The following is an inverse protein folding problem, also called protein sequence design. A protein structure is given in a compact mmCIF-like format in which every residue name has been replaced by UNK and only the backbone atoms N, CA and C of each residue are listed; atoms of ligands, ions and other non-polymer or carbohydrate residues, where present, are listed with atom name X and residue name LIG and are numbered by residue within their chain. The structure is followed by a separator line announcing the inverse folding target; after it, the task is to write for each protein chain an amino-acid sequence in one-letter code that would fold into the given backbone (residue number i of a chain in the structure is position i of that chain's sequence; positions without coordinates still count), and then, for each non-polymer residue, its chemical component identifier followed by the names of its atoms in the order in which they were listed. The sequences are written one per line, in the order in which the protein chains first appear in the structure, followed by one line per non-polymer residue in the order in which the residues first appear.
data_IF_192702811175
#
_entry.id   IF_192702811175
#
_cell.length_a   1.000
_cell.length_b   1.000
_cell.length_c   1.000
_cell.angle_alpha   90.00
_cell.angle_beta   90.00
_cell.angle_gamma   90.00
#
_symmetry.space_group_name_H-M   'P 1'
#
loop_
_entity.id
_entity.type
_entity.pdbx_description
1 polymer ?
#
# COMPACT_ATOMS: atom_id res chain seq x y z
N UNK A 1 -25.06 -0.25 19.79
CA UNK A 1 -24.68 0.92 18.95
C UNK A 1 -23.79 0.58 17.96
N UNK A 2 -24.17 -0.34 16.41
CA UNK A 2 -22.58 -0.89 15.94
C UNK A 2 -22.00 0.03 15.42
N UNK A 3 -20.80 0.66 15.16
CA UNK A 3 -19.52 1.62 14.80
C UNK A 3 -20.48 2.13 13.15
N UNK A 4 -20.74 2.92 12.77
CA UNK A 4 -21.35 3.08 11.46
C UNK A 4 -20.60 3.21 10.41
N UNK A 5 -19.24 3.04 10.62
CA UNK A 5 -18.23 2.61 9.44
C UNK A 5 -18.34 1.06 8.80
N UNK A 6 -18.54 0.22 9.86
CA UNK A 6 -18.31 -1.44 9.22
C UNK A 6 -19.66 -1.44 8.75
N UNK A 7 -20.87 -0.79 9.04
CA UNK A 7 -22.20 -0.51 7.58
C UNK A 7 -21.87 -0.16 6.58
N UNK A 8 -20.87 0.57 6.33
CA UNK A 8 -19.77 0.87 4.91
C UNK A 8 -19.55 -0.59 4.11
N UNK A 9 -19.77 -0.34 2.67
CA UNK A 9 -18.93 -1.15 1.97
C UNK A 9 -17.72 -1.73 2.28
N UNK A 10 -16.65 -0.24 2.39
CA UNK A 10 -15.47 -0.42 2.87
C UNK A 10 -15.36 -1.14 4.03
N UNK A 11 -15.69 -0.59 5.12
CA UNK A 11 -15.62 -1.41 6.42
C UNK A 11 -15.85 -2.62 6.54
N UNK A 12 -17.04 -3.19 5.56
CA UNK A 12 -16.81 -4.26 5.68
C UNK A 12 -15.48 -5.34 5.25
N UNK A 13 -15.18 -4.52 3.80
CA UNK A 13 -14.07 -5.07 3.26
C UNK A 13 -12.84 -4.90 4.42
N UNK A 14 -12.54 -3.89 4.66
CA UNK A 14 -11.29 -3.83 6.03
C UNK A 14 -11.47 -4.78 7.06
N UNK A 15 -12.51 -4.90 7.73
CA UNK A 15 -12.68 -6.30 8.83
C UNK A 15 -12.51 -7.30 7.95
N UNK A 16 -12.84 -8.01 6.40
CA UNK A 16 -12.16 -8.69 6.23
C UNK A 16 -10.83 -9.23 6.10
N UNK A 17 -10.18 -8.29 5.82
CA UNK A 17 -8.83 -7.81 5.35
C UNK A 17 -7.79 -8.02 6.79
N UNK A 18 -9.08 -7.13 7.75
CA UNK A 18 -7.79 -7.87 9.54
C UNK A 18 -8.10 -9.15 9.52
N UNK A 19 -9.45 -9.62 9.76
CA UNK A 19 -9.66 -10.73 10.18
C UNK A 19 -9.38 -12.45 9.27
N UNK A 20 -8.54 -11.89 7.72
CA UNK A 20 -8.16 -12.97 7.63
C UNK A 20 -6.51 -12.46 7.65
N UNK A 21 -5.96 -11.61 6.37
CA UNK A 21 -4.67 -11.15 6.06
C UNK A 21 -4.10 -10.60 7.29
N UNK A 22 -4.43 -9.52 7.97
CA UNK A 22 -3.90 -9.29 9.22
C UNK A 22 -3.46 -10.43 10.08
N UNK A 23 -4.86 -11.59 10.52
CA UNK A 23 -4.86 -12.27 11.36
C UNK A 23 -3.13 -13.47 11.04
N UNK A 24 -3.56 -13.73 9.49
CA UNK A 24 -2.38 -14.88 9.24
C UNK A 24 -1.43 -13.95 9.76
N UNK A 25 -0.91 -12.36 9.03
CA UNK A 25 0.43 -12.08 9.78
C UNK A 25 0.71 -12.21 10.95
N UNK A 26 0.05 -12.42 11.65
CA UNK A 26 0.49 -12.22 13.16
C UNK A 26 0.79 -13.54 13.69
N UNK A 27 -0.34 -14.37 13.27
CA UNK A 27 -0.02 -16.12 13.48
C UNK A 27 1.78 -16.32 12.82
N UNK A 28 2.19 -15.98 11.57
CA UNK A 28 3.19 -15.34 11.06
C UNK A 28 4.44 -14.94 11.68
N UNK A 29 4.08 -13.72 12.59
CA UNK A 29 5.12 -13.39 13.10
C UNK A 29 5.75 -14.03 14.78
N UNK A 30 3.88 -14.26 15.42
CA UNK A 30 4.06 -15.04 16.43
C UNK A 30 5.11 -16.12 16.19
N UNK A 31 4.61 -17.56 15.06
CA UNK A 31 5.45 -18.39 14.60
C UNK A 31 7.19 -18.38 14.71
N UNK A 32 7.10 -16.56 13.78
CA UNK A 32 8.96 -16.60 13.97
C UNK A 32 9.34 -16.22 14.91
N UNK A 33 8.95 -15.96 15.80
CA UNK A 33 9.21 -14.97 17.46
C UNK A 33 9.58 -16.80 18.16
N UNK A 34 8.62 -17.75 17.92
CA UNK A 34 8.77 -19.11 18.39
C UNK A 34 10.19 -19.57 17.88
N UNK A 35 10.06 -19.69 16.64
CA UNK A 35 11.23 -20.25 16.32
C UNK A 35 12.36 -19.69 16.19
N UNK A 36 12.74 -18.86 16.97
CA UNK A 36 13.77 -17.33 16.56
C UNK A 36 13.79 -16.73 16.05
N UNK A 37 13.55 -17.16 14.75
CA UNK A 37 13.47 -16.26 13.12
C UNK A 37 13.06 -14.74 13.16
N UNK A 38 13.63 -14.09 12.06
CA UNK A 38 13.36 -12.95 11.80
C UNK A 38 11.78 -12.53 11.60
N UNK A 39 11.40 -11.99 11.73
CA UNK A 39 9.62 -11.41 11.61
C UNK A 39 10.00 -9.51 10.64
N UNK A 40 11.06 -9.83 10.28
CA UNK A 40 10.61 -8.24 9.75
C UNK A 40 10.33 -8.08 8.83
N UNK A 41 10.44 -8.85 7.66
CA UNK A 41 9.61 -8.80 6.48
C UNK A 41 8.38 -8.87 6.61
N UNK A 42 8.01 -9.93 7.75
CA UNK A 42 6.02 -9.65 7.66
C UNK A 42 5.72 -8.49 8.35
N UNK A 43 6.63 -7.93 9.32
CA UNK A 43 6.40 -6.98 9.86
C UNK A 43 6.17 -5.66 9.38
N UNK A 44 7.04 -5.03 8.56
CA UNK A 44 7.44 -4.44 7.37
C UNK A 44 5.77 -4.41 6.59
N UNK A 45 5.43 -5.45 5.96
CA UNK A 45 4.63 -5.21 5.25
C UNK A 45 2.91 -5.06 5.80
N UNK A 46 3.08 -5.47 7.25
CA UNK A 46 2.15 -5.19 8.39
C UNK A 46 1.87 -4.05 8.48
N UNK A 47 3.39 -3.08 8.54
CA UNK A 47 3.23 -1.88 8.85
C UNK A 47 2.69 -0.97 7.90
N UNK A 48 2.81 -1.24 6.46
CA UNK A 48 1.87 -0.30 5.48
C UNK A 48 0.78 -0.60 5.08
N UNK A 49 0.31 -2.16 5.26
CA UNK A 49 -0.65 -2.05 4.86
C UNK A 49 -1.90 -1.34 6.53
N UNK A 50 -1.59 -1.30 7.82
CA UNK A 50 -1.82 -1.32 8.87
C UNK A 50 -2.04 0.14 8.52
N UNK A 51 -0.84 1.11 8.19
CA UNK A 51 -0.50 2.44 8.12
C UNK A 51 -1.67 3.14 7.34
N UNK A 52 -1.69 2.56 6.13
CA UNK A 52 -2.82 3.12 5.02
C UNK A 52 -4.10 2.84 5.74
N UNK A 53 -4.52 1.53 6.18
CA UNK A 53 -5.75 1.55 6.79
C UNK A 53 -6.09 2.63 7.76
N UNK A 54 -5.58 2.59 8.71
CA UNK A 54 -5.31 3.65 9.58
C UNK A 54 -5.50 5.00 9.25
N UNK A 55 -4.89 5.31 8.44
CA UNK A 55 -4.80 7.20 7.51
C UNK A 55 -5.90 6.80 7.22
N UNK A 56 -6.75 6.40 5.77
CA UNK A 56 -7.91 6.25 5.46
C UNK A 56 -9.15 6.25 6.25
N UNK A 57 -8.75 5.27 7.30
CA UNK A 57 -10.19 5.34 8.10
C UNK A 57 -10.42 6.78 9.38
N UNK A 58 -9.41 7.04 9.56
CA UNK A 58 -9.11 8.50 10.44
C UNK A 58 -9.70 9.61 9.64
N UNK A 59 -8.78 9.50 8.13
CA UNK A 59 -9.64 11.34 7.50
C UNK A 59 -10.64 10.60 6.75
N UNK A 60 -11.26 9.13 6.43
CA UNK A 60 -12.44 9.51 6.08
C UNK A 60 -13.64 9.19 7.13
N UNK A 61 -13.34 9.11 8.39
CA UNK A 61 -14.74 9.13 9.44
C UNK A 61 -14.96 10.28 9.62
N UNK A 62 -13.89 11.42 9.32
CA UNK A 62 -13.49 12.54 9.84
C UNK A 62 -14.52 13.28 8.60
N UNK A 63 -14.07 12.95 7.25
CA UNK A 63 -14.74 13.99 5.84
C UNK A 63 -15.96 13.24 5.66
N UNK A 64 -16.33 11.91 6.14
CA UNK A 64 -17.48 11.41 5.64
C UNK A 64 -18.84 11.80 5.81
N UNK A 65 -19.59 11.45 5.73
CA UNK A 65 -21.02 11.63 5.58
C UNK A 65 -21.55 11.18 7.25
N UNK A 66 -20.08 10.74 8.21
CA UNK A 66 -20.36 10.08 9.69
C UNK A 66 -19.58 10.87 10.57
N UNK A 67 -18.96 12.04 10.13
CA UNK A 67 -18.17 12.78 10.83
C UNK A 67 -18.51 13.66 12.23
N UNK A 68 -20.06 13.57 12.20
CA UNK A 68 -20.34 14.10 13.60
C UNK A 68 -21.30 12.98 14.88
N UNK A 69 -20.78 11.79 14.51
CA UNK A 69 -20.89 10.42 15.46
C UNK A 69 -19.87 9.82 15.81
N UNK A 70 -18.45 10.59 15.64
CA UNK A 70 -17.05 10.29 16.29
C UNK A 70 -17.17 10.43 17.80
N UNK A 71 -18.13 10.03 18.34
CA UNK A 71 -18.05 10.31 20.14
C UNK A 71 -18.79 8.74 20.69
N UNK A 72 -17.47 7.63 20.88
CA UNK A 72 -17.33 6.69 22.04
C UNK A 72 -16.32 5.56 21.96
N UNK A 73 -15.93 5.58 21.29
CA UNK A 73 -14.79 4.36 20.24
C UNK A 73 -13.42 4.65 19.94
N UNK A 74 -13.58 6.00 20.30
CA UNK A 74 -12.27 6.80 19.96
C UNK A 74 -10.71 6.45 21.45
N UNK A 75 -11.17 5.86 22.11
CA UNK A 75 -10.39 5.98 23.36
C UNK A 75 -10.12 4.34 22.86
N UNK A 76 -10.54 3.50 22.72
CA UNK A 76 -9.93 2.37 21.83
C UNK A 76 -9.56 2.39 20.39
N UNK A 77 -10.03 2.98 19.87
CA UNK A 77 -9.20 3.49 18.47
C UNK A 77 -8.00 4.08 18.81
N UNK A 78 -7.45 5.21 19.53
CA UNK A 78 -6.33 5.89 20.53
C UNK A 78 -5.34 4.75 21.14
N UNK A 79 -5.55 3.72 21.88
CA UNK A 79 -5.26 2.72 22.55
C UNK A 79 -4.95 1.85 21.18
N UNK A 80 -5.33 1.23 20.19
CA UNK A 80 -5.10 0.59 19.06
C UNK A 80 -4.07 1.01 18.77
N UNK A 81 -4.08 2.01 18.16
CA UNK A 81 -2.95 3.07 17.08
C UNK A 81 -1.94 3.25 18.02
N UNK A 82 -2.00 3.83 19.53
CA UNK A 82 -0.84 3.79 20.23
C UNK A 82 0.14 2.43 20.37
N UNK A 83 -0.28 1.56 20.36
CA UNK A 83 0.17 -0.22 20.48
C UNK A 83 0.56 -0.37 19.29
N UNK A 84 -0.07 0.43 17.83
CA UNK A 84 0.09 -0.18 16.83
C UNK A 84 1.40 0.16 16.15
N UNK A 85 1.53 1.69 16.39
CA UNK A 85 2.69 2.64 16.67
C UNK A 85 4.12 2.18 17.44
N UNK A 86 3.58 1.55 18.62
CA UNK A 86 5.26 0.84 19.59
C UNK A 86 5.51 -0.27 18.56
N UNK A 87 4.57 -1.15 17.71
CA UNK A 87 4.92 -2.42 17.31
C UNK A 87 5.60 -1.61 15.92
N UNK A 88 5.27 -0.49 15.07
CA UNK A 88 5.86 0.11 13.83
C UNK A 88 7.44 0.01 14.60
N UNK A 89 7.58 0.78 15.41
CA UNK A 89 8.40 1.10 16.34
C UNK A 89 9.60 -0.29 16.80
N UNK A 90 9.58 -0.86 17.19
CA UNK A 90 9.65 -2.52 17.68
C UNK A 90 10.13 -3.34 15.81
N UNK A 91 9.63 -3.08 15.24
CA UNK A 91 9.66 -4.13 13.34
C UNK A 91 10.58 -3.11 12.92
N UNK A 92 11.13 -1.98 12.96
CA UNK A 92 11.60 -1.28 12.24
C UNK A 92 13.12 -0.79 13.02
N UNK A 93 12.79 -1.42 14.07
CA UNK A 93 14.58 -1.45 15.29
C UNK A 93 15.22 -2.89 15.13
N UNK A 94 14.48 -3.90 14.43
CA UNK A 94 15.07 -5.36 14.39
C UNK A 94 16.20 -5.10 12.76
N UNK A 95 17.55 -5.20 13.10
CA UNK A 95 18.50 -5.39 12.14
C UNK A 95 18.03 -6.12 10.96
N UNK A 96 18.64 -5.23 9.68
CA UNK A 96 18.51 -6.10 8.69
C UNK A 96 18.98 -7.27 8.58
N UNK A 97 18.41 -8.21 7.82
CA UNK A 97 19.03 -9.88 7.65
C UNK A 97 19.63 -9.42 6.76
N UNK A 98 19.66 -8.60 6.06
CA UNK A 98 20.88 -8.52 4.34
C UNK A 98 22.22 -8.23 5.00
N UNK A 99 22.23 -7.98 6.13
CA UNK A 99 24.58 -8.00 6.65
C UNK A 99 24.80 -9.19 6.34
N UNK A 100 24.29 -10.47 6.68
CA UNK A 100 25.04 -12.10 6.90
C UNK A 100 25.35 -12.01 5.10
N UNK A 101 24.51 -12.01 3.99
CA UNK A 101 24.80 -12.68 2.59
C UNK A 101 25.72 -11.58 2.15
N UNK A 102 26.97 -10.97 2.48
CA UNK A 102 28.20 -10.47 1.84
C UNK A 102 28.82 -10.78 0.80
N UNK A 103 27.60 -11.15 -0.53
CA UNK A 103 28.25 -11.92 -1.59
C UNK A 103 28.44 -10.52 -3.04
N UNK A 104 29.72 -9.92 -3.11
CA UNK A 104 29.96 -8.91 -4.30
C UNK A 104 29.14 -8.58 -4.80
N UNK A 105 28.81 -7.21 -4.37
CA UNK A 105 27.93 -5.86 -4.89
C UNK A 105 28.33 -5.69 -6.30
N UNK A 106 27.63 -6.70 -7.52
CA UNK A 106 27.93 -6.64 -9.14
C UNK A 106 27.17 -5.57 -9.36
N UNK A 107 27.84 -4.35 -9.68
CA UNK A 107 26.90 -3.52 -9.77
C UNK A 107 26.80 -3.10 -11.85
N UNK A 108 25.81 -3.81 -11.65
CA UNK A 108 25.23 -4.00 -13.45
C UNK A 108 24.45 -3.01 -13.81
N UNK A 109 25.21 -2.86 -15.09
CA UNK A 109 24.05 -1.35 -15.69
C UNK A 109 22.94 -2.12 -16.11
N UNK A 110 21.92 -0.84 -16.14
CA UNK A 110 20.29 -1.29 -15.99
C UNK A 110 20.13 -1.88 -17.49
N UNK A 111 20.89 -1.82 -18.23
CA UNK A 111 20.31 -3.00 -19.61
C UNK A 111 21.11 -4.40 -19.33
N UNK A 112 21.71 -4.69 -18.32
CA UNK A 112 22.24 -5.85 -18.17
C UNK A 112 20.39 -6.97 -16.76
N UNK A 113 20.02 -5.66 -16.80
CA UNK A 113 18.74 -5.70 -15.56
C UNK A 113 17.04 -5.69 -15.85
N UNK A 114 17.03 -6.52 -17.44
CA UNK A 114 15.51 -6.57 -17.96
C UNK A 114 14.14 -6.66 -16.84
N UNK A 115 14.26 -6.74 -15.90
CA UNK A 115 13.60 -6.79 -15.08
C UNK A 115 13.38 -5.30 -13.95
N UNK A 116 14.45 -4.95 -13.95
CA UNK A 116 14.51 -3.91 -13.41
C UNK A 116 13.77 -2.44 -14.20
N UNK A 117 14.07 -2.72 -15.85
CA UNK A 117 13.34 -2.30 -17.21
C UNK A 117 12.45 -2.00 -17.07
N UNK A 118 11.40 -3.71 -16.79
CA UNK A 118 9.92 -3.27 -16.71
C UNK A 118 9.77 -3.12 -15.75
N UNK A 119 10.08 -2.54 -14.52
CA UNK A 119 9.55 -1.75 -13.45
C UNK A 119 9.56 -0.30 -13.48
N UNK A 120 10.83 0.12 -14.17
CA UNK A 120 10.95 1.46 -14.41
C UNK A 120 9.42 1.89 -15.56
N UNK A 121 9.38 0.81 -16.29
CA UNK A 121 8.10 1.32 -17.47
C UNK A 121 7.22 1.61 -17.04
N UNK A 122 6.95 0.31 -15.99
CA UNK A 122 5.34 0.47 -15.00
C UNK A 122 5.25 1.65 -14.31
N UNK A 123 6.13 2.22 -13.24
CA UNK A 123 6.59 2.81 -12.73
C UNK A 123 5.89 4.41 -13.04
N UNK A 124 6.49 4.37 -13.95
CA UNK A 124 5.71 5.64 -15.08
C UNK A 124 3.97 5.63 -15.40
N UNK A 125 3.54 4.68 -15.79
CA UNK A 125 2.41 4.68 -16.27
C UNK A 125 1.17 4.46 -14.10
N UNK A 126 1.93 3.56 -13.42
CA UNK A 126 1.70 4.09 -11.73
C UNK A 126 1.07 5.21 -11.41
N UNK A 127 2.86 5.65 -11.37
CA UNK A 127 2.70 7.63 -11.44
C UNK A 127 1.47 8.19 -11.77
N UNK A 128 1.57 8.14 -12.87
CA UNK A 128 0.42 9.07 -14.01
C UNK A 128 -0.96 8.91 -13.29
N UNK A 129 -1.34 7.61 -12.64
CA UNK A 129 -2.23 6.74 -12.78
C UNK A 129 -2.69 7.70 -11.26
N UNK A 130 -1.86 7.00 -10.22
CA UNK A 130 -2.07 8.00 -9.09
C UNK A 130 -2.31 9.25 -8.90
N UNK A 131 -1.26 9.99 -9.43
CA UNK A 131 -1.90 11.33 -9.74
C UNK A 131 -3.38 11.67 -10.53
N UNK A 132 -3.66 11.15 -11.60
CA UNK A 132 -4.81 10.93 -12.33
C UNK A 132 -6.24 11.20 -10.74
N UNK A 133 -6.22 10.05 -10.29
CA UNK A 133 -6.65 9.67 -9.91
C UNK A 133 -7.55 10.29 -8.66
N UNK A 134 -6.23 11.18 -8.07
CA UNK A 134 -6.01 11.93 -7.11
C UNK A 134 -6.79 13.31 -7.49
N UNK A 135 -6.38 13.70 -8.83
CA UNK A 135 -7.11 14.68 -9.49
C UNK A 135 -8.64 14.97 -9.89
N UNK A 136 -9.15 13.14 -9.87
CA UNK A 136 -10.38 12.69 -10.22
C UNK A 136 -11.14 13.21 -9.31
N UNK A 137 -10.84 12.66 -7.76
CA UNK A 137 -11.57 13.08 -6.26
C UNK A 137 -11.34 14.42 -5.57
N UNK A 138 -10.59 14.91 -6.54
CA UNK A 138 -10.26 16.23 -6.03
C UNK A 138 -11.12 17.29 -7.29
N UNK A 139 -12.06 16.47 -8.06
CA UNK A 139 -13.26 17.00 -8.53
C UNK A 139 -12.57 18.35 -9.69
N UNK A 140 -11.37 17.33 -10.81
CA UNK A 140 -11.13 18.02 -11.64
C UNK A 140 -12.06 18.16 -12.89
N UNK A 141 -12.12 19.45 -13.66
CA UNK A 141 -13.35 19.66 -14.07
C UNK A 141 -13.22 19.07 -15.87
N UNK A 142 -12.29 18.31 -16.01
CA UNK A 142 -11.57 17.79 -17.52
C UNK A 142 -13.03 16.63 -17.33
N UNK A 143 -13.53 16.35 -18.89
CA UNK A 143 -14.17 15.69 -19.35
C UNK A 143 -13.57 13.99 -19.28
N UNK A 144 -12.21 14.11 -19.73
CA UNK A 144 -11.55 12.54 -18.96
C UNK A 144 -11.97 12.23 -17.51
N UNK A 145 -11.86 13.12 -16.87
CA UNK A 145 -12.34 12.90 -15.44
C UNK A 145 -13.42 12.43 -15.63
N UNK A 146 -14.67 12.81 -15.61
CA UNK A 146 -15.61 12.57 -15.49
C UNK A 146 -16.24 11.46 -15.83
N UNK A 147 -15.63 11.14 -17.79
CA UNK A 147 -16.12 9.97 -18.28
C UNK A 147 -15.45 8.93 -17.54
N UNK A 148 -14.12 8.67 -17.00
CA UNK A 148 -13.35 7.94 -16.23
C UNK A 148 -14.08 7.68 -14.88
N UNK A 149 -14.67 8.26 -13.93
CA UNK A 149 -15.68 8.36 -12.90
C UNK A 149 -16.88 7.67 -13.21
N UNK A 150 -17.63 7.88 -14.62
CA UNK A 150 -18.72 7.06 -15.05
C UNK A 150 -18.86 6.01 -15.57
N UNK A 151 -17.77 5.60 -16.03
CA UNK A 151 -17.56 4.47 -16.64
C UNK A 151 -16.61 3.05 -16.19
N UNK A 152 -15.92 3.72 -15.14
CA UNK A 152 -15.17 3.15 -14.32
C UNK A 152 -14.96 3.01 -12.75
N UNK A 153 -15.24 3.99 -12.57
CA UNK A 153 -14.98 3.81 -11.20
C UNK A 153 -15.74 5.05 -10.48
N UNK A 154 -17.35 4.67 -10.11
CA UNK A 154 -18.08 5.78 -9.74
C UNK A 154 -18.29 5.95 -8.22
N UNK A 155 -17.53 4.39 -7.48
CA UNK A 155 -17.33 4.33 -6.64
C UNK A 155 -16.46 5.89 -5.45
N UNK A 156 -15.62 6.55 -6.84
CA UNK A 156 -14.91 7.20 -5.97
C UNK A 156 -15.54 9.05 -5.70
N UNK A 157 -17.11 8.94 -6.19
CA UNK A 157 -17.83 9.55 -5.61
C UNK A 157 -19.05 9.12 -4.20
N UNK A 158 -18.75 8.29 -3.53
CA UNK A 158 -19.33 7.58 -2.67
C UNK A 158 -19.45 8.66 -1.44
N UNK A 159 -20.98 8.85 -0.44
CA UNK A 159 -20.88 9.78 0.23
C UNK A 159 -20.01 9.39 1.64
N UNK A 160 -19.53 8.31 1.84
CA UNK A 160 -18.56 7.94 2.92
C UNK A 160 -17.47 8.17 2.40
N UNK A 161 -17.02 9.32 1.88
CA UNK A 161 -15.21 9.00 1.27
C UNK A 161 -13.93 8.74 1.66
N UNK A 162 -14.42 7.38 2.39
CA UNK A 162 -13.37 6.34 2.29
C UNK A 162 -12.35 6.42 0.74
N UNK A 163 -13.03 6.23 -0.26
CA UNK A 163 -12.42 6.24 -1.58
C UNK A 163 -12.17 7.25 -2.08
N UNK A 164 -12.36 8.31 -1.79
CA UNK A 164 -12.17 9.92 -2.12
C UNK A 164 -10.66 10.19 -1.66
N UNK A 165 -10.33 9.76 0.17
CA UNK A 165 -9.40 9.66 0.71
C UNK A 165 -8.47 8.93 0.25
N UNK A 166 -8.78 7.37 0.66
CA UNK A 166 -7.87 6.72 -0.21
C UNK A 166 -7.09 6.78 -1.56
N UNK A 167 -8.02 7.80 -2.40
CA UNK A 167 -7.00 8.36 -3.53
C UNK A 167 -5.92 9.83 -3.41
N UNK A 168 -6.04 10.01 -2.53
CA UNK A 168 -5.56 11.56 -2.12
C UNK A 168 -4.11 11.01 -1.55
N UNK A 169 -4.90 9.79 -0.01
CA UNK A 169 -3.42 9.54 0.46
C UNK A 169 -2.24 8.41 -0.75
N UNK A 170 -3.14 7.60 -1.85
CA UNK A 170 -2.45 7.30 -2.70
C UNK A 170 -2.04 8.20 -3.59
N UNK A 171 -2.51 9.55 -3.91
CA UNK A 171 -1.78 10.56 -4.54
C UNK A 171 -0.27 11.26 -4.03
N UNK A 172 -0.83 11.16 -2.68
CA UNK A 172 0.34 12.16 -1.21
C UNK A 172 1.58 11.48 -1.00
N UNK A 173 1.44 9.99 -0.73
CA UNK A 173 1.57 9.01 -0.25
C UNK A 173 2.81 8.38 -1.44
N UNK A 174 1.92 7.63 -2.53
CA UNK A 174 2.68 6.26 -3.27
C UNK A 174 3.24 7.29 -4.37
N UNK A 175 2.82 8.30 -4.97
CA UNK A 175 3.52 9.81 -5.53
C UNK A 175 4.77 9.84 -5.28
N UNK A 176 5.02 10.36 -4.19
CA UNK A 176 6.38 10.38 -3.98
C UNK A 176 7.08 9.13 -3.64
N UNK A 177 6.64 8.06 -3.66
CA UNK A 177 7.36 6.91 -3.25
C UNK A 177 7.43 6.29 -5.15
N UNK A 178 6.84 6.58 -5.77
CA UNK A 178 7.23 6.16 -7.23
C UNK A 178 8.41 6.40 -7.61
N UNK A 179 8.77 8.12 -7.46
CA UNK A 179 9.80 8.74 -7.55
C UNK A 179 10.82 8.03 -7.16
N UNK A 180 10.83 7.81 -5.95
CA UNK A 180 11.92 7.55 -5.46
C UNK A 180 12.39 5.64 -5.46
N UNK A 181 11.14 5.66 -5.64
CA UNK A 181 11.38 3.60 -6.13
C UNK A 181 12.37 3.87 -8.02
N UNK A 182 12.00 5.00 -8.92
CA UNK A 182 12.71 4.69 -10.01
C UNK A 182 14.07 5.29 -9.57
N UNK A 183 14.43 6.05 -8.45
CA UNK A 183 16.05 6.70 -8.29
C UNK A 183 16.61 5.22 -8.06
N UNK A 184 15.53 4.71 -6.81
CA UNK A 184 16.31 3.31 -6.24
C UNK A 184 16.80 2.02 -6.89
N UNK A 185 16.09 2.19 -8.40
CA UNK A 185 16.47 1.39 -9.39
C UNK A 185 17.29 1.69 -10.44
N UNK A 186 17.42 3.02 -10.04
CA UNK A 186 18.89 3.63 -10.91
C UNK A 186 19.93 3.66 -10.69
N UNK A 187 20.08 3.84 -9.36
CA UNK A 187 20.98 4.31 -8.36
C UNK A 187 21.27 2.98 -7.01
N UNK A 188 22.56 2.61 -7.67
CA UNK A 188 22.85 1.52 -6.76
C UNK A 188 23.49 1.90 -5.30
N UNK A 189 23.03 1.35 -4.32
CA UNK A 189 23.76 1.75 -2.91
C UNK A 189 21.97 1.48 -2.21
N UNK A 190 21.14 1.97 -2.88
CA UNK A 190 19.81 2.14 -1.70
C UNK A 190 19.17 1.29 -1.34
N UNK A 191 20.32 1.14 0.27
CA UNK A 191 19.56 -0.09 1.37
C UNK A 191 18.70 0.48 1.60
N UNK A 192 17.67 1.48 1.51
CA UNK A 192 16.17 1.07 1.81
C UNK A 192 15.33 0.79 1.41
N UNK A 193 15.26 0.79 -0.18
CA UNK A 193 14.82 -0.24 -1.09
C UNK A 193 13.72 -1.47 -0.38
N UNK A 194 15.01 -1.92 -0.15
CA UNK A 194 13.95 -3.56 0.08
C UNK A 194 12.86 -3.64 1.06
N UNK A 195 13.63 -2.38 1.96
CA UNK A 195 12.33 -2.19 3.22
C UNK A 195 11.17 -1.22 2.67
N UNK A 196 11.27 0.09 1.77
CA UNK A 196 10.28 0.43 1.85
C UNK A 196 9.43 0.08 0.29
N UNK A 197 9.98 -0.87 -0.40
CA UNK A 197 8.80 -1.55 -1.07
C UNK A 197 7.97 -2.87 -0.05
N UNK A 198 8.62 -3.34 0.72
CA UNK A 198 7.86 -4.58 1.68
C UNK A 198 6.68 -3.02 2.35
N UNK A 199 7.03 -2.11 2.80
CA UNK A 199 5.91 -1.44 3.09
C UNK A 199 5.06 -0.92 2.47
N UNK A 200 5.34 -0.49 1.08
CA UNK A 200 4.30 0.00 0.12
C UNK A 200 3.72 -1.29 -0.57
N UNK A 201 4.24 -1.76 -0.59
CA UNK A 201 3.66 -3.68 -1.09
C UNK A 201 2.58 -4.15 0.12
N UNK A 202 2.51 -3.26 1.16
CA UNK A 202 1.62 -3.82 1.80
C UNK A 202 0.62 -2.98 1.78
N UNK A 203 0.61 -1.79 2.01
CA UNK A 203 -0.44 -0.26 1.78
C UNK A 203 -0.84 -0.58 0.75
N UNK A 204 -0.44 -0.76 -0.28
CA UNK A 204 -1.07 -1.00 -1.90
C UNK A 204 -1.93 -2.18 -1.79
N UNK A 205 -1.37 -3.51 -1.26
CA UNK A 205 -2.34 -5.00 -1.23
C UNK A 205 -3.64 -4.74 -0.46
N UNK A 206 -3.71 -3.93 0.64
CA UNK A 206 -4.60 -3.12 1.69
C UNK A 206 -5.94 -2.36 0.66
N UNK A 207 -4.91 -1.36 0.47
CA UNK A 207 -5.94 -0.43 0.10
C UNK A 207 -6.29 -1.23 -1.53
N UNK A 208 -5.39 -1.47 -2.56
CA UNK A 208 -6.45 -1.94 -3.61
C UNK A 208 -7.29 -3.23 -3.70
N UNK A 209 -7.42 -4.39 -2.61
CA UNK A 209 -8.06 -5.14 -2.08
C UNK A 209 -9.69 -4.25 -1.73
N UNK A 210 -9.39 -3.44 -0.70
CA UNK A 210 -10.70 -2.65 0.13
C UNK A 210 -11.09 -1.93 -0.90
N UNK A 211 -11.06 -1.28 -2.39
CA UNK A 211 -10.95 -0.26 -3.07
C UNK A 211 -12.02 -1.48 -4.55
N UNK A 212 -10.93 -2.18 -4.93
CA UNK A 212 -11.65 -3.30 -5.71
C UNK A 212 -13.34 -4.01 -5.19
N UNK A 213 -12.96 -5.14 -3.82
CA UNK A 213 -13.81 -5.40 -3.25
C UNK A 213 -15.04 -4.39 -2.97
N UNK A 214 -14.81 -3.27 -2.58
CA UNK A 214 -16.13 -1.88 -1.87
C UNK A 214 -16.96 -1.42 -3.51
N UNK A 215 -15.91 -1.58 -4.44
CA UNK A 215 -16.64 -0.96 -5.60
C UNK A 215 -17.42 -1.88 -6.30
N UNK A 216 -17.27 -3.24 -5.83
CA UNK A 216 -18.33 -4.49 -5.96
C UNK A 216 -19.36 -4.89 -5.57
N UNK A 217 -19.44 -4.22 -4.12
CA UNK A 217 -20.11 -4.91 -2.76
C UNK A 217 -21.74 -4.34 -3.10
N UNK A 218 -22.45 -5.16 -2.92
CA UNK A 218 -24.24 -4.62 -3.03
C UNK A 218 -24.30 -3.70 -1.82
N UNK A 219 -23.47 -3.84 -1.13
CA UNK A 219 -23.76 -2.23 0.57
C UNK A 219 -23.15 -1.45 -0.16
N UNK A 220 -22.61 -1.34 -1.28
CA UNK A 220 -22.49 -0.16 -2.44
C UNK A 220 -23.72 0.72 -3.29
N UNK A 221 -23.97 1.97 -2.93
CA UNK A 221 -25.37 1.82 -3.86
C UNK A 221 -25.01 1.68 -5.60
N UNK A 222 -26.05 1.72 -5.96
CA UNK A 222 -26.19 1.01 -7.14
C UNK A 222 -25.67 1.99 -8.30
N UNK A 223 -26.00 3.12 -8.05
CA UNK A 223 -25.58 4.66 -8.44
C UNK A 223 -23.62 4.93 -8.58
N UNK A 224 -23.24 4.12 -7.18
CA UNK A 224 -21.33 4.27 -7.00
C UNK A 224 -20.85 2.71 -7.45
N UNK A 225 -21.16 1.72 -8.11
CA UNK A 225 -20.91 0.45 -8.40
C UNK A 225 -20.31 0.75 -9.83
N UNK A 226 -19.45 -0.25 -9.82
CA UNK A 226 -18.64 -0.28 -10.91
C UNK A 226 -19.82 -0.71 -12.32
N UNK A 227 -19.93 -0.65 -13.27
CA UNK A 227 -20.74 -0.73 -14.24
C UNK A 227 -20.56 -1.83 -15.18
N UNK A 228 -21.42 -3.08 -15.49
CA UNK A 228 -21.40 -4.08 -15.86
C UNK A 228 -20.32 -4.27 -17.11
N UNK A 229 -20.38 -3.42 -17.78
CA UNK A 229 -19.30 -3.16 -19.36
C UNK A 229 -18.18 -2.48 -18.48
N UNK A 230 -18.06 -1.98 -17.79
CA UNK A 230 -16.64 -1.38 -17.40
C UNK A 230 -15.83 -2.55 -16.43
N UNK A 231 -17.25 -3.17 -15.96
CA UNK A 231 -15.99 -4.39 -15.01
C UNK A 231 -14.44 -4.78 -15.45
N UNK A 232 -14.52 -5.26 -16.38
CA UNK A 232 -13.31 -5.97 -16.47
C UNK A 232 -11.93 -5.36 -17.67
N UNK A 233 -12.20 -4.03 -17.46
CA UNK A 233 -11.18 -2.98 -17.86
C UNK A 233 -11.04 -2.65 -16.26
N UNK A 234 -11.91 -2.21 -15.50
CA UNK A 234 -12.08 -1.90 -14.18
C UNK A 234 -11.07 -3.01 -13.29
N UNK A 235 -11.55 -4.45 -13.42
CA UNK A 235 -10.74 -5.32 -12.59
C UNK A 235 -9.37 -5.10 -13.02
N UNK A 236 -9.37 -5.11 -14.75
CA UNK A 236 -7.76 -5.54 -15.35
C UNK A 236 -6.75 -4.70 -14.65
N UNK A 237 -7.01 -3.06 -14.72
CA UNK A 237 -5.98 -2.52 -14.49
C UNK A 237 -5.52 -2.20 -12.85
N UNK A 238 -6.88 -2.25 -11.70
CA UNK A 238 -6.89 -2.56 -10.19
C UNK A 238 -5.49 -3.22 -10.21
N UNK A 239 -6.01 -4.96 -10.20
CA UNK A 239 -5.42 -5.47 -10.11
C UNK A 239 -3.82 -5.87 -10.78
N UNK A 240 -3.63 -5.26 -11.97
CA UNK A 240 -1.88 -5.21 -12.50
C UNK A 240 -1.55 -4.48 -11.38
N UNK A 241 -2.07 -3.09 -11.05
CA UNK A 241 -1.92 -1.69 -9.88
C UNK A 241 -1.85 -2.24 -8.39
N UNK A 242 -2.17 -3.68 -8.52
CA UNK A 242 -2.13 -4.40 -6.68
C UNK A 242 -0.64 -4.96 -7.08
N UNK A 243 -0.78 -6.03 -7.94
CA UNK A 243 0.40 -7.11 -8.47
C UNK A 243 2.28 -6.57 -8.49
N UNK A 244 1.92 -5.21 -9.13
CA UNK A 244 2.92 -5.01 -9.72
C UNK A 244 4.03 -4.85 -8.54
N UNK A 245 3.44 -3.77 -7.54
CA UNK A 245 4.17 -3.67 -6.43
C UNK A 245 4.95 -4.99 -5.54
N UNK A 246 4.33 -5.99 -5.46
CA UNK A 246 4.19 -6.95 -5.07
C UNK A 246 5.68 -7.51 -5.54
N UNK A 247 5.45 -7.71 -6.65
CA UNK A 247 6.20 -8.46 -7.87
C UNK A 247 7.37 -7.67 -7.80
N UNK A 248 7.63 -6.33 -7.53
CA UNK A 248 8.71 -5.19 -7.32
C UNK A 248 9.61 -5.49 -6.09
N UNK A 249 8.52 -5.87 -4.77
CA UNK A 249 8.67 -6.38 -3.58
C UNK A 249 9.75 -7.44 -3.72
N UNK A 250 8.94 -8.73 -3.97
CA UNK A 250 9.74 -10.00 -4.17
C UNK A 250 11.35 -9.72 -5.43
N UNK A 251 11.02 -9.00 -5.88
CA UNK A 251 12.20 -8.82 -6.74
C UNK A 251 13.81 -7.90 -5.84
N UNK A 252 13.22 -6.97 -5.08
CA UNK A 252 14.18 -6.36 -4.08
C UNK A 252 14.62 -7.04 -3.45
N UNK A 253 13.88 -8.43 -2.69
CA UNK A 253 14.14 -9.05 -1.86
C UNK A 253 14.91 -9.85 -2.09
N UNK A 254 14.81 -10.64 -3.50
CA UNK A 254 15.51 -12.29 -3.88
C UNK A 254 16.77 -11.85 -4.31
N UNK A 255 17.08 -10.68 -5.09
CA UNK A 255 18.34 -9.99 -5.75
C UNK A 255 18.47 -8.96 -4.98
N UNK A 256 18.85 -8.87 -3.81
CA UNK A 256 19.34 -7.18 -2.90
C UNK A 256 20.60 -6.72 -3.34
N UNK A 257 21.31 -7.59 -4.21
CA UNK A 257 22.96 -7.18 -4.33
C UNK A 257 23.09 -5.98 -4.64
N UNK A 258 22.10 -5.12 -5.65
CA UNK A 258 22.46 -4.01 -6.23
C UNK A 258 21.52 -2.80 -5.93
N UNK A 259 21.21 -3.10 -4.57
CA UNK A 259 21.19 -2.17 -3.53
C UNK A 259 21.78 -2.30 -2.00
N UNK A 260 22.63 -3.16 -2.16
CA UNK A 260 23.71 -3.10 -0.79
C UNK A 260 24.83 -1.97 -1.14
N UNK A 261 25.30 -1.20 -0.18
CA UNK A 261 26.72 -0.73 -0.25
C UNK A 261 27.31 -1.53 -0.40
N UNK A 262 29.22 -1.50 -1.00
CA UNK A 262 29.95 -2.65 -0.73
C UNK A 262 30.22 -1.45 0.37
N UNK A 263 30.57 -2.68 1.63
CA UNK A 263 31.54 -2.54 2.00
C UNK A 263 33.13 -2.13 2.16
N UNK A 264 33.37 -0.56 2.26
CA UNK A 264 34.86 -0.42 2.18
C UNK A 264 35.36 -1.45 3.42
N UNK A 265 36.34 -2.20 2.95
CA UNK A 265 37.48 -2.68 3.86
C UNK A 265 37.40 -1.53 4.72
N UNK A 266 37.40 -1.83 6.50
CA UNK A 266 38.21 -1.29 7.56
C UNK A 266 39.58 -1.71 7.08
N UNK A 267 39.96 -0.60 6.50
CA UNK A 267 41.75 -0.28 6.24
C UNK A 267 42.11 -0.38 7.74
N UNK A 268 43.09 -1.30 8.23
CA UNK A 268 43.35 -1.50 9.17
C UNK A 268 44.03 0.27 9.43
N UNK A 269 44.27 0.74 10.73
CA UNK A 269 44.58 2.00 10.97
C UNK A 269 45.33 1.71 12.61
#
# INVERSE_FOLDING_TARGET
MADPHINTAHGHMISYWDGCVHYLMYLLMIAAITWGDSYRAIGLYWVGSFLMRAIVYILGSTVGKHGTEVNYFLLLHMLYISVSVWACFRIFSQPSTQEDELTKAEQKSILHRPLDLLFIIYLVPAFAFCVFRGLVVLDCSSTWCQEYTQQYEPYLKDPTAYPKVQMLVGMLYSGPYYIITLYGLMVPGCEWMPDLTLVHSGALAQAQFTHICASLHTRTPFSYRVPAGGQPVFLLVNILYALMPQALCYRCRTRPAFFLRPTLDKKTE
#
